data_IF_373306304467
#
_entry.id   IF_373306304467
#
_cell.length_a   1.000
_cell.length_b   1.000
_cell.length_c   1.000
_cell.angle_alpha   90.00
_cell.angle_beta   90.00
_cell.angle_gamma   90.00
#
_symmetry.space_group_name_H-M   'P 1'
#
loop_
_entity.id
_entity.type
_entity.pdbx_description
1 polymer ?
#
# COMPACT_ATOMS: atom_id res chain seq x y z
N UNK A 1 49.51 67.27 6.05
CA UNK A 1 49.85 65.73 5.42
C UNK A 1 51.02 65.24 6.58
N UNK A 2 51.00 63.74 6.90
CA UNK A 2 50.48 62.75 6.57
C UNK A 2 49.27 62.05 7.72
N UNK A 3 48.37 61.85 7.46
CA UNK A 3 47.11 61.11 8.23
C UNK A 3 47.80 59.74 8.79
N UNK A 4 47.42 59.01 10.07
CA UNK A 4 47.68 57.60 10.48
C UNK A 4 46.66 56.98 10.62
N UNK A 5 45.50 56.71 10.11
CA UNK A 5 44.52 55.54 10.31
C UNK A 5 44.53 54.30 10.69
N UNK A 6 44.27 53.95 11.93
CA UNK A 6 44.44 52.17 12.32
C UNK A 6 43.36 51.65 11.88
N UNK A 7 43.09 51.14 10.90
CA UNK A 7 42.26 49.81 9.95
C UNK A 7 42.49 48.70 10.95
N UNK A 8 41.31 48.69 11.87
CA UNK A 8 41.21 47.31 12.33
C UNK A 8 40.66 46.55 11.10
N UNK A 9 41.52 45.73 10.33
CA UNK A 9 41.66 44.76 10.28
C UNK A 9 40.59 43.15 10.33
N UNK A 10 39.28 43.22 10.17
CA UNK A 10 38.58 42.52 10.28
C UNK A 10 38.85 41.06 10.30
N UNK A 11 39.00 40.06 11.59
CA UNK A 11 39.63 39.00 10.85
C UNK A 11 38.69 37.99 10.10
N UNK A 12 39.41 38.03 8.59
CA UNK A 12 38.43 36.86 7.25
C UNK A 12 38.07 35.45 8.05
N UNK A 13 38.59 35.25 9.48
CA UNK A 13 38.47 34.00 9.21
C UNK A 13 37.02 33.32 10.00
N UNK A 14 36.38 34.33 10.81
CA UNK A 14 34.56 34.20 11.14
C UNK A 14 33.92 33.75 10.20
N UNK A 15 34.10 34.23 8.80
CA UNK A 15 33.16 34.19 8.01
C UNK A 15 33.41 32.90 7.04
N UNK A 16 34.36 32.25 7.09
CA UNK A 16 34.05 31.00 6.35
C UNK A 16 33.46 29.42 6.77
N UNK A 17 32.98 29.78 8.42
CA UNK A 17 32.37 28.64 9.15
C UNK A 17 31.06 28.57 8.58
N UNK A 18 30.09 29.71 8.52
CA UNK A 18 29.05 29.84 8.27
C UNK A 18 28.93 29.46 7.15
N UNK A 19 29.27 29.39 5.48
CA UNK A 19 29.30 28.97 4.50
C UNK A 19 29.70 27.61 4.50
N UNK A 20 30.58 26.43 5.47
CA UNK A 20 31.04 25.92 5.67
C UNK A 20 29.52 24.67 5.79
N UNK A 21 29.12 25.11 6.79
CA UNK A 21 27.90 24.69 8.05
C UNK A 21 26.55 24.68 6.87
N UNK A 22 26.58 25.44 5.09
CA UNK A 22 25.18 25.52 4.80
C UNK A 22 25.27 24.28 3.55
N UNK A 23 26.63 24.31 3.46
CA UNK A 23 27.05 23.39 2.13
C UNK A 23 26.69 21.92 2.61
N UNK A 24 27.34 21.55 4.26
CA UNK A 24 27.54 20.18 4.96
C UNK A 24 25.22 19.79 5.29
N UNK A 25 24.45 20.62 5.20
CA UNK A 25 23.28 20.55 5.24
C UNK A 25 22.59 20.00 3.98
N UNK A 26 23.24 20.19 2.88
CA UNK A 26 22.96 20.29 1.53
C UNK A 26 22.81 18.50 1.03
N UNK A 27 24.13 18.14 1.92
CA UNK A 27 24.60 16.67 1.29
C UNK A 27 24.32 15.41 1.55
N UNK A 28 22.89 15.75 2.60
CA UNK A 28 22.60 14.64 3.44
C UNK A 28 21.99 13.60 2.27
N UNK A 29 22.26 12.51 2.26
CA UNK A 29 21.48 11.32 1.19
C UNK A 29 19.80 11.47 1.64
N UNK A 30 19.10 11.42 0.69
CA UNK A 30 18.01 11.16 1.09
C UNK A 30 17.85 9.23 0.96
N UNK A 31 17.42 9.57 1.88
CA UNK A 31 17.01 7.82 2.63
C UNK A 31 15.90 7.72 1.92
N UNK A 32 15.75 6.35 0.98
CA UNK A 32 14.58 6.43 0.17
C UNK A 32 14.17 4.92 1.20
N UNK A 33 13.10 5.48 1.71
CA UNK A 33 12.10 4.01 2.33
C UNK A 33 12.18 3.15 1.51
N UNK A 34 11.59 2.09 1.86
CA UNK A 34 11.40 0.40 1.23
C UNK A 34 10.50 1.34 0.80
N UNK A 35 9.53 0.77 -0.33
CA UNK A 35 7.84 0.78 -0.29
C UNK A 35 7.54 -0.43 0.42
N UNK A 36 7.03 -0.32 1.18
CA UNK A 36 6.10 -1.54 2.04
C UNK A 36 5.54 -2.06 0.96
N UNK A 37 5.51 -3.88 0.75
CA UNK A 37 5.39 -4.17 -0.09
C UNK A 37 3.63 -4.46 0.71
N UNK A 38 2.81 -4.54 -0.15
CA UNK A 38 1.32 -4.64 0.04
C UNK A 38 1.18 -6.26 0.23
N UNK A 39 0.59 -6.86 1.66
CA UNK A 39 0.04 -7.84 1.60
C UNK A 39 -0.61 -8.28 0.33
N UNK A 40 -0.23 -9.47 0.00
CA UNK A 40 -0.99 -10.09 -0.91
C UNK A 40 -2.37 -10.26 -0.45
N UNK A 41 -3.06 -9.65 -1.41
CA UNK A 41 -5.02 -9.89 -0.74
C UNK A 41 -5.42 -11.13 -1.59
N UNK A 42 -6.19 -11.79 -0.07
CA UNK A 42 -6.49 -13.09 -1.03
C UNK A 42 -8.05 -12.77 -1.11
N UNK A 43 -8.81 -13.35 -1.43
CA UNK A 43 -9.93 -13.29 -2.02
C UNK A 43 -10.73 -14.76 -1.58
N UNK A 44 -11.32 -15.37 -0.52
CA UNK A 44 -11.70 -16.87 -0.93
C UNK A 44 -12.94 -17.00 -1.25
N UNK A 45 -12.81 -18.04 -1.90
CA UNK A 45 -14.68 -18.23 -2.05
C UNK A 45 -15.14 -19.61 -2.12
N UNK A 46 -16.25 -20.62 -0.61
CA UNK A 46 -15.99 -21.50 -0.76
C UNK A 46 -17.52 -21.55 -1.36
N UNK A 47 -18.57 -22.40 -1.87
CA UNK A 47 -19.71 -22.90 -1.77
C UNK A 47 -19.83 -24.19 -1.64
N UNK A 48 -21.28 -24.55 -0.97
CA UNK A 48 -21.62 -25.82 -0.63
C UNK A 48 -23.33 -25.80 -0.75
N UNK A 49 -23.76 -26.86 -0.74
CA UNK A 49 -25.31 -27.04 -0.62
C UNK A 49 -25.28 -27.61 0.78
N UNK A 50 -26.79 -27.88 1.13
CA UNK A 50 -27.36 -28.66 1.91
C UNK A 50 -27.49 -30.21 2.08
N UNK A 51 -27.53 -30.53 0.14
CA UNK A 51 -28.02 -31.88 -0.16
C UNK A 51 -27.40 -32.28 -0.99
N UNK A 52 -26.91 -33.46 -1.43
CA UNK A 52 -26.12 -33.85 -2.84
C UNK A 52 -26.91 -35.05 -3.08
N UNK A 53 -27.74 -35.52 -2.98
CA UNK A 53 -29.14 -36.27 -3.26
C UNK A 53 -30.29 -35.80 -3.98
N UNK A 54 -30.90 -35.41 -4.89
CA UNK A 54 -31.73 -34.59 -5.44
C UNK A 54 -32.65 -35.80 -6.28
N UNK A 55 -34.01 -35.24 -6.09
CA UNK A 55 -34.78 -35.94 -7.20
C UNK A 55 -35.20 -34.45 -8.03
N UNK A 56 -35.54 -34.82 -9.27
CA UNK A 56 -36.70 -34.07 -9.82
C UNK A 56 -37.94 -33.18 -9.53
N UNK A 57 -37.88 -31.72 -8.88
CA UNK A 57 -38.26 -31.21 -8.27
C UNK A 57 -38.52 -30.93 -6.80
N UNK A 58 -37.24 -31.39 -6.47
CA UNK A 58 -36.51 -31.09 -4.88
C UNK A 58 -36.43 -29.82 -4.94
N UNK A 59 -36.48 -29.02 -3.52
CA UNK A 59 -36.24 -27.76 -3.58
C UNK A 59 -34.70 -27.90 -2.62
N UNK A 60 -33.63 -27.41 -2.88
CA UNK A 60 -32.37 -26.96 -1.58
C UNK A 60 -31.91 -26.24 -1.62
N UNK A 61 -30.78 -25.82 -0.82
CA UNK A 61 -30.03 -24.21 -0.73
C UNK A 61 -28.71 -24.96 -0.62
N UNK A 62 -28.06 -23.95 -1.93
CA UNK A 62 -26.67 -23.86 -1.62
C UNK A 62 -26.17 -22.34 -0.99
N UNK A 63 -24.97 -22.63 -0.59
CA UNK A 63 -24.89 -21.29 0.13
C UNK A 63 -23.11 -20.90 -0.50
N UNK A 64 -23.19 -19.43 -0.32
CA UNK A 64 -21.83 -19.25 -1.07
C UNK A 64 -20.87 -18.29 -0.16
N UNK A 65 -19.94 -18.67 0.61
CA UNK A 65 -18.96 -17.93 1.47
C UNK A 65 -18.08 -16.81 1.06
N UNK A 66 -17.86 -15.95 0.93
CA UNK A 66 -17.07 -14.82 0.65
C UNK A 66 -15.98 -14.40 1.74
N UNK A 67 -15.11 -14.84 1.81
CA UNK A 67 -14.07 -13.84 2.73
C UNK A 67 -12.60 -13.25 1.95
N UNK A 68 -12.89 -11.73 2.73
CA UNK A 68 -12.32 -11.10 2.32
C UNK A 68 -10.55 -10.74 3.20
N UNK A 69 -9.29 -10.74 2.69
CA UNK A 69 -8.39 -11.30 3.29
C UNK A 69 -8.52 -9.50 4.26
N UNK A 70 -9.03 -8.29 3.22
CA UNK A 70 -9.02 -6.98 4.15
C UNK A 70 -10.82 -6.35 4.61
N UNK A 71 -10.74 -5.42 5.29
CA UNK A 71 -11.77 -4.87 5.73
C UNK A 71 -12.87 -5.10 4.85
N UNK A 72 -12.57 -5.22 3.29
CA UNK A 72 -14.03 -5.20 2.40
C UNK A 72 -12.92 -5.63 1.11
N UNK A 73 -13.96 -6.51 0.47
CA UNK A 73 -13.79 -6.74 -0.74
C UNK A 73 -14.38 -5.42 -2.09
N UNK A 74 -13.58 -4.69 -2.02
CA UNK A 74 -13.99 -3.55 -2.65
C UNK A 74 -14.12 -3.97 -4.48
N UNK A 75 -15.04 -3.45 -5.15
CA UNK A 75 -15.11 -3.22 -6.35
C UNK A 75 -15.51 -5.14 -6.68
N UNK A 76 -15.85 -6.39 -5.88
CA UNK A 76 -15.67 -7.58 -6.01
C UNK A 76 -16.80 -7.64 -6.81
N UNK A 77 -17.14 -9.00 -8.22
CA UNK A 77 -18.41 -8.99 -8.47
C UNK A 77 -18.32 -10.79 -8.32
N UNK A 78 -19.40 -11.40 -7.96
CA UNK A 78 -19.63 -12.29 -7.56
C UNK A 78 -20.21 -13.01 -8.75
N UNK A 79 -20.02 -14.06 -9.56
CA UNK A 79 -21.04 -14.69 -11.09
C UNK A 79 -20.97 -16.15 -10.65
N UNK A 80 -22.21 -16.68 -10.62
CA UNK A 80 -22.77 -18.47 -10.16
C UNK A 80 -23.42 -18.84 -11.05
N UNK A 81 -23.00 -19.04 -12.60
CA UNK A 81 -23.61 -19.68 -13.95
C UNK A 81 -24.18 -20.97 -13.44
N UNK A 82 -26.16 -20.62 -12.83
CA UNK A 82 -26.55 -21.93 -12.83
C UNK A 82 -27.17 -22.73 -13.94
N UNK A 83 -26.22 -23.52 -14.24
CA UNK A 83 -26.64 -24.11 -15.73
C UNK A 83 -27.43 -25.22 -16.07
N UNK A 84 -28.35 -25.84 -16.71
CA UNK A 84 -29.43 -26.29 -17.64
C UNK A 84 -29.93 -27.17 -15.58
N UNK A 85 -29.15 -27.58 -15.37
CA UNK A 85 -28.87 -28.37 -14.02
C UNK A 85 -28.92 -27.49 -12.18
N UNK A 86 -29.23 -26.20 -12.53
CA UNK A 86 -28.95 -25.47 -11.69
C UNK A 86 -27.20 -25.66 -10.62
N UNK A 87 -26.17 -26.16 -11.22
CA UNK A 87 -24.87 -26.33 -10.71
C UNK A 87 -24.75 -27.74 -10.26
N UNK A 88 -25.36 -28.49 -10.11
CA UNK A 88 -24.85 -29.79 -10.33
C UNK A 88 -24.51 -30.81 -11.65
N UNK A 89 -24.12 -31.20 -11.56
CA UNK A 89 -23.77 -32.77 -12.42
C UNK A 89 -24.76 -34.13 -12.26
N UNK A 90 -24.84 -34.78 -13.43
CA UNK A 90 -25.74 -35.59 -13.57
C UNK A 90 -25.51 -37.08 -13.45
#
# INVERSE_FOLDING_TARGET
MPTQSRGRAFPRRLMSFVAASLAALLALPVLTAPAAAADPQYLGITKSVDRTELAPGDTYTYSVQVACSEASCLDAVLTDPLGEHAGHEL
#
